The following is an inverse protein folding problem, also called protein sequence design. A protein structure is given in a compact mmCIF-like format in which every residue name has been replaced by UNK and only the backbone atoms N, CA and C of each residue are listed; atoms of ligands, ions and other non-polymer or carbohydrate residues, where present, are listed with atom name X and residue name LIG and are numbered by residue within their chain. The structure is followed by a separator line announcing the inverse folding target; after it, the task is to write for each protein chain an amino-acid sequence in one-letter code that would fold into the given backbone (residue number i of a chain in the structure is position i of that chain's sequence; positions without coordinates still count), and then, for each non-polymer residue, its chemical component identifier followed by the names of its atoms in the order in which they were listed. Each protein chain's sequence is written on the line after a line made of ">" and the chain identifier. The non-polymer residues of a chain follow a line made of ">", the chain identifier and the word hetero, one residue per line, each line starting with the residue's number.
data_IF_287367919168
#
_entry.id   IF_287367919168
#
_cell.length_a   1.000
_cell.length_b   1.000
_cell.length_c   1.000
_cell.angle_alpha   90.00
_cell.angle_beta   90.00
_cell.angle_gamma   90.00
#
_symmetry.space_group_name_H-M   'P 1'
#
loop_
_entity.id
_entity.type
_entity.pdbx_description
1 polymer ?
#
# COMPACT_ATOMS: atom_id res chain seq x y z
N UNK A 1 -12.40 18.28 -0.11
CA UNK A 1 -11.82 16.94 -1.26
C UNK A 1 -11.22 15.80 -0.17
N UNK A 2 -12.29 14.97 -0.18
CA UNK A 2 -11.60 13.74 0.00
C UNK A 2 -10.71 12.61 -0.90
N UNK A 3 -9.50 12.34 -0.60
CA UNK A 3 -8.78 11.47 -1.35
C UNK A 3 -8.65 10.10 -0.41
N UNK A 4 -8.80 9.15 -0.86
CA UNK A 4 -9.02 7.81 -0.42
C UNK A 4 -6.96 7.65 -1.62
N UNK A 5 -6.35 7.04 -0.14
CA UNK A 5 -5.03 7.07 -0.89
C UNK A 5 -4.97 5.14 -0.82
N UNK A 6 -5.68 4.20 -0.18
CA UNK A 6 -5.25 2.93 -0.41
C UNK A 6 -6.93 2.21 -0.95
N UNK A 7 -6.67 1.51 -1.91
CA UNK A 7 -7.66 0.86 -2.66
C UNK A 7 -7.20 -0.03 -3.48
N UNK A 8 -7.97 -1.01 -3.77
CA UNK A 8 -7.23 -2.25 -5.18
C UNK A 8 -7.94 -1.99 -6.45
N UNK A 9 -7.45 -2.23 -7.50
CA UNK A 9 -8.21 -2.58 -8.62
C UNK A 9 -8.27 -3.63 -9.22
N UNK A 10 -8.95 -3.99 -10.32
CA UNK A 10 -8.54 -5.71 -10.80
C UNK A 10 -8.43 -4.98 -12.45
N UNK A 11 -7.57 -4.93 -13.13
CA UNK A 11 -7.83 -4.43 -14.85
C UNK A 11 -7.82 -5.92 -15.27
N UNK A 12 -9.26 -6.72 -15.82
CA UNK A 12 -9.58 -7.86 -16.03
C UNK A 12 -8.81 -7.82 -17.08
N UNK A 13 -8.89 -6.80 -18.14
CA UNK A 13 -8.51 -6.75 -19.57
C UNK A 13 -6.90 -7.19 -19.81
N UNK A 14 -6.42 -6.55 -18.85
CA UNK A 14 -4.75 -7.08 -18.90
C UNK A 14 -4.22 -8.20 -18.38
N UNK A 15 -5.23 -9.16 -17.73
CA UNK A 15 -4.94 -9.73 -16.82
C UNK A 15 -5.50 -11.28 -17.29
N UNK A 16 -6.66 -11.19 -18.50
CA UNK A 16 -7.43 -12.27 -19.17
C UNK A 16 -6.35 -12.29 -20.49
N UNK A 17 -5.73 -10.95 -20.94
CA UNK A 17 -4.88 -11.36 -22.42
C UNK A 17 -3.71 -11.16 -21.82
N UNK A 18 -2.75 -12.37 -21.47
CA UNK A 18 -1.46 -12.50 -20.80
C UNK A 18 -0.52 -12.79 -21.84
N UNK A 19 -0.78 -12.71 -23.39
CA UNK A 19 0.20 -13.09 -24.04
C UNK A 19 0.74 -14.55 -24.22
N UNK A 20 2.12 -14.38 -24.05
CA UNK A 20 3.21 -15.50 -23.86
C UNK A 20 2.91 -15.91 -22.78
N UNK A 21 2.28 -15.75 -21.89
CA UNK A 21 2.87 -15.81 -20.24
C UNK A 21 1.48 -16.41 -19.92
N UNK A 22 0.31 -16.81 -20.50
CA UNK A 22 -1.15 -17.86 -20.56
C UNK A 22 -0.68 -18.45 -19.56
N UNK A 23 -0.13 -19.54 -19.39
CA UNK A 23 -0.10 -20.20 -18.22
C UNK A 23 0.16 -20.07 -16.90
N UNK A 24 1.19 -18.40 -16.53
CA UNK A 24 1.15 -17.95 -15.56
C UNK A 24 0.18 -16.92 -14.85
N UNK A 25 -0.60 -16.48 -16.10
CA UNK A 25 -1.43 -16.01 -15.32
C UNK A 25 -2.69 -16.41 -13.95
N UNK A 26 -2.80 -15.45 -13.45
CA UNK A 26 -4.34 -15.80 -12.72
C UNK A 26 -5.77 -16.10 -13.20
N UNK A 27 -5.97 -17.10 -12.48
CA UNK A 27 -7.66 -17.14 -12.65
C UNK A 27 -8.11 -16.54 -12.40
N UNK A 28 -9.16 -15.83 -14.05
CA UNK A 28 -10.26 -14.98 -13.06
C UNK A 28 -11.38 -16.01 -13.82
N UNK A 29 -12.55 -15.55 -12.70
CA UNK A 29 -14.16 -16.14 -13.24
C UNK A 29 -14.57 -14.74 -13.27
N UNK A 30 -15.22 -15.03 -13.92
CA UNK A 30 -16.48 -13.60 -14.08
C UNK A 30 -17.79 -14.40 -14.14
N UNK A 31 -18.25 -13.97 -13.23
CA UNK A 31 -20.20 -14.51 -13.08
C UNK A 31 -21.13 -14.07 -12.43
N UNK A 32 -22.16 -13.90 -13.39
CA UNK A 32 -23.26 -12.65 -12.96
C UNK A 32 -22.93 -11.81 -12.35
N UNK A 33 -21.65 -10.92 -12.64
CA UNK A 33 -21.55 -9.94 -12.69
C UNK A 33 -19.99 -9.81 -11.42
N UNK A 34 -20.16 -10.60 -10.74
CA UNK A 34 -18.82 -10.77 -9.80
C UNK A 34 -17.67 -11.28 -10.23
N UNK A 35 -16.81 -10.69 -9.81
CA UNK A 35 -15.45 -11.29 -10.42
C UNK A 35 -14.89 -12.24 -9.28
N UNK A 36 -13.94 -13.33 -9.34
CA UNK A 36 -13.23 -14.33 -8.61
C UNK A 36 -11.62 -13.88 -9.17
N UNK A 37 -10.82 -13.47 -8.07
CA UNK A 37 -9.10 -14.03 -8.82
C UNK A 37 -8.92 -14.82 -7.61
N UNK A 38 -8.14 -15.84 -8.83
CA UNK A 38 -6.79 -16.48 -7.91
C UNK A 38 -5.71 -16.52 -8.42
N UNK A 39 -4.32 -16.24 -7.31
CA UNK A 39 -3.28 -15.91 -7.90
C UNK A 39 -2.33 -16.96 -7.05
N UNK A 40 -1.68 -17.61 -6.81
CA UNK A 40 -0.74 -18.33 -5.93
C UNK A 40 -0.80 -17.85 -4.60
N UNK A 41 -0.82 -17.21 -4.39
CA UNK A 41 -0.90 -16.32 -2.93
C UNK A 41 -1.97 -15.63 -2.40
N UNK A 42 -3.00 -15.95 -3.02
CA UNK A 42 -4.44 -15.40 -2.58
C UNK A 42 -5.62 -15.96 -3.63
N UNK A 43 -6.91 -16.00 -3.20
CA UNK A 43 -8.12 -15.71 -3.54
C UNK A 43 -9.11 -14.90 -3.45
N UNK A 44 -9.49 -13.90 -4.14
CA UNK A 44 -10.94 -13.03 -3.94
C UNK A 44 -11.41 -13.48 -4.58
N UNK A 45 -12.71 -14.11 -3.69
CA UNK A 45 -14.15 -14.45 -4.50
C UNK A 45 -14.92 -13.36 -4.58
N UNK A 46 -15.72 -13.54 -5.37
CA UNK A 46 -17.73 -12.73 -5.41
C UNK A 46 -16.99 -11.31 -5.34
N UNK A 47 -16.18 -10.57 -5.55
CA UNK A 47 -15.94 -8.94 -5.70
C UNK A 47 -17.00 -8.59 -6.71
N UNK A 48 -17.76 -7.43 -6.56
CA UNK A 48 -18.68 -6.72 -7.39
C UNK A 48 -18.06 -6.14 -8.24
N UNK A 49 -18.79 -5.26 -9.62
CA UNK A 49 -18.38 -4.86 -10.40
C UNK A 49 -17.28 -3.44 -10.00
N UNK A 50 -17.75 -2.61 -8.99
CA UNK A 50 -17.03 -1.99 -9.06
C UNK A 50 -15.33 -2.19 -8.59
N UNK A 51 -14.52 -3.23 -8.18
CA UNK A 51 -13.93 -4.17 -8.30
C UNK A 51 -12.84 -3.92 -9.61
N UNK A 52 -13.44 -3.64 -11.07
CA UNK A 52 -12.93 -3.52 -12.61
C UNK A 52 -13.81 -2.96 -13.32
N UNK A 53 -15.02 -2.24 -12.71
CA UNK A 53 -15.20 -1.52 -13.68
C UNK A 53 -15.52 0.02 -12.82
N UNK A 54 -14.65 1.04 -13.41
CA UNK A 54 -14.59 2.44 -13.24
C UNK A 54 -15.75 2.74 -13.29
N UNK A 55 -16.53 3.05 -13.92
CA UNK A 55 -18.10 3.54 -14.17
C UNK A 55 -18.96 3.01 -12.69
N UNK A 56 -18.34 1.82 -12.53
CA UNK A 56 -19.29 0.95 -11.11
C UNK A 56 -18.82 1.67 -9.53
N UNK A 57 -17.64 2.00 -9.89
CA UNK A 57 -16.37 2.15 -9.17
C UNK A 57 -16.96 3.92 -8.41
N UNK A 58 -17.14 4.73 -9.73
CA UNK A 58 -17.42 6.16 -9.27
C UNK A 58 -18.67 5.99 -8.73
N UNK A 59 -19.74 4.99 -8.86
CA UNK A 59 -21.01 5.17 -7.84
C UNK A 59 -20.81 4.83 -6.87
N UNK A 60 -19.37 3.72 -6.50
CA UNK A 60 -19.38 3.12 -4.97
C UNK A 60 -18.28 4.67 -4.08
N UNK A 61 -17.84 5.15 -5.29
CA UNK A 61 -17.12 6.97 -4.57
C UNK A 61 -18.10 7.48 -3.69
N UNK A 62 -18.92 8.26 -4.73
CA UNK A 62 -20.16 9.09 -3.86
C UNK A 62 -20.86 8.56 -2.97
N UNK A 63 -21.49 7.35 -2.85
CA UNK A 63 -21.74 6.64 -1.86
C UNK A 63 -20.55 6.67 -0.22
N UNK A 64 -19.51 6.78 -1.18
CA UNK A 64 -18.38 6.80 0.40
C UNK A 64 -17.43 8.07 0.48
N UNK A 65 -18.47 9.17 -0.19
CA UNK A 65 -18.03 10.60 -0.27
C UNK A 65 -16.36 10.79 -0.50
N UNK A 66 -16.06 10.46 -1.58
CA UNK A 66 -14.85 10.20 -1.66
C UNK A 66 -14.70 10.69 -3.75
N UNK A 67 -14.32 11.93 -3.50
CA UNK A 67 -13.88 12.54 -4.24
C UNK A 67 -12.78 12.20 -5.96
N UNK A 68 -12.01 11.76 -4.88
CA UNK A 68 -10.34 11.41 -5.84
C UNK A 68 -10.04 9.69 -4.95
N UNK A 69 -10.07 9.16 -5.93
CA UNK A 69 -8.96 7.63 -4.99
C UNK A 69 -7.75 7.26 -6.04
N UNK A 70 -6.97 7.17 -5.20
CA UNK A 70 -5.79 5.96 -5.73
C UNK A 70 -5.96 4.90 -6.08
N UNK A 71 -5.78 4.05 -6.95
CA UNK A 71 -6.12 3.06 -7.58
C UNK A 71 -4.87 1.97 -7.87
N UNK A 72 -4.80 0.92 -7.31
CA UNK A 72 -3.86 0.15 -7.36
C UNK A 72 -4.10 -1.52 -7.33
N UNK A 73 -2.96 -2.08 -8.32
CA UNK A 73 -2.94 -3.49 -8.41
C UNK A 73 -3.59 -3.94 -7.02
N UNK A 74 -3.87 -5.04 -6.72
CA UNK A 74 -3.79 -6.29 -5.69
C UNK A 74 -2.86 -6.61 -5.22
N UNK A 75 -2.94 -7.01 -4.13
CA UNK A 75 -1.56 -7.30 -3.67
C UNK A 75 -1.34 -8.87 -4.27
N UNK A 76 -2.23 -9.20 -4.52
CA UNK A 76 -1.93 -10.46 -4.87
C UNK A 76 -1.85 -10.83 -6.81
N UNK A 77 -1.67 -9.61 -7.10
CA UNK A 77 -1.40 -9.49 -8.34
C UNK A 77 0.58 -8.76 -8.74
N UNK A 78 0.94 -8.88 -7.60
CA UNK A 78 2.30 -8.57 -7.44
C UNK A 78 3.14 -9.46 -7.69
N UNK A 79 3.31 -10.69 -8.69
CA UNK A 79 3.61 -11.48 -8.55
C UNK A 79 5.09 -11.84 -8.42
N UNK A 80 5.53 -11.60 -6.81
CA UNK A 80 6.99 -11.49 -6.06
C UNK A 80 7.28 -13.29 -6.81
N UNK A 81 6.00 -14.23 -6.42
CA UNK A 81 6.44 -15.74 -6.64
C UNK A 81 6.80 -16.21 -7.68
N UNK A 82 6.69 -15.29 -9.16
CA UNK A 82 6.70 -15.74 -10.36
C UNK A 82 8.44 -15.37 -11.01
N UNK A 83 9.02 -15.66 -12.03
CA UNK A 83 10.32 -15.26 -12.59
C UNK A 83 10.20 -13.86 -13.08
N UNK A 84 11.34 -13.26 -13.33
CA UNK A 84 11.37 -11.58 -13.34
C UNK A 84 10.97 -11.46 -14.41
N UNK A 85 10.55 -11.97 -15.63
CA UNK A 85 10.19 -11.62 -17.12
C UNK A 85 9.12 -11.94 -16.87
N UNK A 86 8.36 -13.24 -16.23
CA UNK A 86 6.91 -12.94 -15.88
C UNK A 86 6.05 -11.88 -15.11
N UNK A 87 6.90 -11.38 -13.86
CA UNK A 87 6.42 -10.53 -13.00
C UNK A 87 6.83 -8.95 -13.93
N UNK A 88 7.62 -8.60 -14.61
CA UNK A 88 7.58 -7.85 -15.39
C UNK A 88 6.72 -7.49 -16.43
N UNK A 89 6.02 -8.59 -16.65
CA UNK A 89 5.20 -8.63 -18.08
C UNK A 89 3.95 -8.12 -17.40
N UNK A 90 3.38 -8.58 -16.18
CA UNK A 90 2.25 -8.18 -15.82
C UNK A 90 2.24 -7.21 -14.68
N UNK A 91 3.16 -6.35 -14.60
CA UNK A 91 3.59 -5.17 -14.15
C UNK A 91 3.21 -4.17 -15.02
N UNK A 92 3.96 -4.63 -16.10
CA UNK A 92 3.75 -3.43 -17.02
C UNK A 92 2.13 -3.36 -17.78
N UNK A 93 1.96 -4.17 -18.21
CA UNK A 93 0.17 -4.78 -17.99
C UNK A 93 -0.83 -3.85 -17.37
N UNK A 94 -0.68 -4.29 -16.10
CA UNK A 94 -1.33 -3.35 -15.03
C UNK A 94 -1.14 -2.02 -15.07
N UNK A 95 -0.05 -1.29 -14.97
CA UNK A 95 0.31 -0.17 -15.04
C UNK A 95 -0.20 0.28 -16.53
N UNK A 96 0.27 -0.01 -17.21
CA UNK A 96 -0.97 0.75 -18.63
C UNK A 96 -2.18 0.41 -18.26
N UNK A 97 -2.98 -0.46 -17.75
CA UNK A 97 -4.47 -0.64 -17.55
C UNK A 97 -4.82 0.52 -16.96
N UNK A 98 -4.18 0.72 -15.73
CA UNK A 98 -4.64 1.22 -14.26
C UNK A 98 -4.26 2.75 -15.03
N UNK A 99 -2.80 3.47 -15.70
CA UNK A 99 -3.42 4.47 -16.47
C UNK A 99 -4.50 4.85 -17.54
N UNK A 100 -4.94 3.93 -18.42
CA UNK A 100 -5.79 3.57 -18.80
C UNK A 100 -7.49 4.30 -18.40
N UNK A 101 -7.19 3.84 -17.01
CA UNK A 101 -8.76 3.96 -16.00
C UNK A 101 -8.18 5.45 -16.35
N UNK A 102 -6.76 5.98 -15.36
CA UNK A 102 -6.78 7.43 -15.14
C UNK A 102 -7.09 8.23 -16.14
N UNK A 103 -6.51 7.93 -17.34
CA UNK A 103 -7.06 9.06 -18.84
C UNK A 103 -8.48 9.19 -19.04
N UNK A 104 -8.70 8.26 -18.56
CA UNK A 104 -10.27 8.31 -18.96
C UNK A 104 -11.35 8.87 -17.65
N UNK A 105 -10.94 9.37 -16.49
CA UNK A 105 -11.40 10.03 -15.42
C UNK A 105 -10.76 10.33 -14.44
N UNK A 106 -9.94 11.51 -15.03
CA UNK A 106 -8.74 12.41 -14.17
C UNK A 106 -9.37 12.93 -13.36
N UNK A 107 -10.30 13.33 -13.19
CA UNK A 107 -11.15 14.02 -11.94
C UNK A 107 -11.44 12.96 -10.88
N UNK A 108 -11.40 11.88 -10.78
CA UNK A 108 -11.59 10.68 -9.78
C UNK A 108 -10.62 9.99 -9.68
N UNK A 109 -9.41 9.51 -10.44
CA UNK A 109 -8.34 8.43 -10.62
C UNK A 109 -7.42 9.08 -10.60
N UNK A 110 -6.60 8.80 -9.13
CA UNK A 110 -4.96 8.75 -9.47
C UNK A 110 -4.63 7.39 -9.41
N UNK A 111 -3.41 6.39 -10.52
CA UNK A 111 -3.10 5.36 -10.71
C UNK A 111 -1.89 5.04 -9.75
N UNK A 112 -1.82 4.24 -8.74
CA UNK A 112 -0.30 3.97 -8.77
C UNK A 112 -0.30 2.13 -9.43
N UNK A 113 1.10 2.05 -9.71
CA UNK A 113 1.42 1.05 -10.67
C UNK A 113 2.39 -0.45 -9.47
N UNK A 114 2.80 -0.81 -9.93
CA UNK A 114 3.64 -2.09 -9.29
C UNK A 114 4.84 -2.47 -10.25
N UNK A 115 5.69 -3.07 -9.32
CA UNK A 115 7.16 -3.77 -9.82
C UNK A 115 7.48 -4.69 -9.68
N UNK A 116 8.06 -5.07 -10.10
CA UNK A 116 9.06 -6.99 -9.73
C UNK A 116 9.90 -6.64 -8.51
N UNK A 117 9.62 -6.37 -7.35
CA UNK A 117 10.96 -6.08 -6.14
C UNK A 117 11.76 -7.52 -6.89
N UNK A 118 11.31 -8.73 -6.90
CA UNK A 118 12.44 -9.67 -6.98
C UNK A 118 13.61 -9.44 -8.45
N UNK A 119 13.23 -9.07 -8.93
CA UNK A 119 14.44 -8.16 -9.95
C UNK A 119 14.76 -6.66 -10.07
N UNK A 120 15.47 -6.09 -9.08
CA UNK A 120 15.67 -4.72 -9.14
C UNK A 120 16.02 -3.64 -10.62
N UNK A 121 16.64 -4.37 -11.27
CA UNK A 121 17.12 -3.69 -12.48
C UNK A 121 15.17 -3.65 -12.99
N UNK A 122 14.69 -4.37 -13.20
CA UNK A 122 13.39 -4.46 -13.85
C UNK A 122 13.17 -3.39 -13.27
N UNK A 123 12.70 -3.86 -11.95
CA UNK A 123 11.81 -2.74 -11.19
C UNK A 123 12.29 -1.38 -11.10
N UNK A 124 13.31 -0.52 -11.39
CA UNK A 124 14.07 1.23 -12.12
C UNK A 124 13.49 0.67 -12.96
N UNK A 125 13.56 0.07 -13.90
CA UNK A 125 12.86 0.50 -15.58
C UNK A 125 11.42 -0.11 -15.82
N UNK A 126 10.82 -0.51 -14.73
CA UNK A 126 8.99 -0.25 -15.07
C UNK A 126 8.77 1.20 -13.62
N UNK A 127 9.58 1.23 -13.02
CA UNK A 127 9.35 2.41 -12.14
C UNK A 127 9.59 4.03 -13.09
N UNK A 128 10.60 3.72 -13.49
CA UNK A 128 10.59 5.26 -14.58
C UNK A 128 9.42 5.23 -15.74
N UNK A 129 8.98 4.05 -16.33
CA UNK A 129 8.17 3.69 -17.22
C UNK A 129 6.62 3.95 -16.67
N UNK A 130 6.21 3.92 -15.28
CA UNK A 130 5.13 4.36 -14.12
C UNK A 130 4.98 5.65 -14.37
N UNK A 131 6.32 6.44 -14.08
CA UNK A 131 6.69 7.68 -13.95
C UNK A 131 5.81 8.56 -15.26
N UNK A 132 6.79 8.08 -16.18
CA UNK A 132 6.58 8.20 -17.55
C UNK A 132 4.94 8.38 -18.16
N UNK A 133 4.25 7.38 -17.90
CA UNK A 133 2.81 7.63 -17.71
C UNK A 133 1.97 8.14 -16.87
N UNK A 134 1.98 8.99 -16.11
CA UNK A 134 2.00 9.56 -14.79
C UNK A 134 1.23 9.14 -13.62
N UNK A 135 1.88 7.40 -13.31
CA UNK A 135 1.68 6.99 -12.27
C UNK A 135 2.17 8.23 -10.63
N UNK A 136 1.34 8.32 -9.86
CA UNK A 136 1.98 8.95 -8.86
C UNK A 136 2.66 8.47 -7.97
N UNK A 137 2.48 7.06 -7.61
CA UNK A 137 2.82 6.17 -6.97
C UNK A 137 3.41 4.61 -7.82
N UNK A 138 3.85 3.41 -6.34
CA UNK A 138 4.03 2.46 -6.70
C UNK A 138 3.62 1.78 -5.49
N UNK A 139 2.57 0.64 -5.75
CA UNK A 139 2.15 -0.42 -4.71
C UNK A 139 3.31 -1.21 -4.29
N UNK A 140 3.59 -1.78 -3.31
CA UNK A 140 4.88 -2.67 -3.04
C UNK A 140 4.44 -3.97 -1.89
N UNK A 141 4.88 -4.67 -1.97
CA UNK A 141 5.02 -5.98 -0.84
C UNK A 141 5.53 -5.06 0.68
N UNK A 142 5.69 -5.68 1.30
CA UNK A 142 6.65 -5.83 2.57
C UNK A 142 7.58 -6.21 2.77
N UNK A 143 7.85 -7.38 1.74
CA UNK A 143 9.46 -8.56 1.84
C UNK A 143 8.77 -8.91 0.72
N UNK A 144 9.96 -9.57 -0.03
CA UNK A 144 10.34 -10.28 -1.58
C UNK A 144 10.64 -11.64 -1.35
N UNK A 145 10.08 -13.20 -1.14
CA UNK A 145 9.99 -14.02 -0.51
C UNK A 145 10.54 -14.08 0.57
N UNK A 146 12.10 -14.03 1.25
CA UNK A 146 12.64 -14.39 2.33
C UNK A 146 13.21 -13.22 2.86
N UNK A 147 13.51 -12.05 1.66
CA UNK A 147 14.37 -11.06 1.63
C UNK A 147 13.32 -9.65 2.19
N UNK A 148 13.71 -9.12 3.02
CA UNK A 148 13.08 -7.86 3.60
C UNK A 148 13.03 -6.87 3.47
N UNK A 149 12.88 -5.57 3.53
CA UNK A 149 12.87 -4.22 1.95
C UNK A 149 13.92 -3.78 2.79
N UNK A 150 15.04 -3.58 3.92
CA UNK A 150 15.75 -3.38 4.37
C UNK A 150 17.06 -3.71 3.62
N UNK A 151 17.07 -5.40 3.08
CA UNK A 151 18.20 -6.03 2.78
C UNK A 151 18.63 -4.86 1.61
N UNK A 152 20.09 -5.17 1.33
CA UNK A 152 21.07 -4.54 0.83
C UNK A 152 20.60 -4.13 -1.21
N UNK A 153 20.19 -5.39 -1.25
CA UNK A 153 19.84 -5.60 -2.55
C UNK A 153 18.78 -4.39 -3.45
N UNK A 154 18.06 -4.05 -2.41
CA UNK A 154 17.05 -3.08 -2.67
C UNK A 154 17.47 -1.76 -2.84
N UNK A 155 18.42 -1.17 -2.07
CA UNK A 155 19.02 0.03 -2.35
C UNK A 155 19.08 0.48 -3.19
N UNK A 156 19.21 0.41 -4.57
CA UNK A 156 19.21 0.72 -5.97
C UNK A 156 17.91 1.24 -6.55
N UNK A 157 16.75 0.50 -5.92
CA UNK A 157 15.50 1.06 -5.91
C UNK A 157 15.27 1.99 -5.44
N UNK A 158 15.58 1.88 -3.88
CA UNK A 158 15.29 3.15 -3.29
C UNK A 158 15.58 4.66 -3.65
N UNK A 159 16.84 4.33 -4.16
CA UNK A 159 17.46 5.59 -4.86
C UNK A 159 16.46 5.58 -5.79
N UNK A 160 16.33 5.39 -6.87
CA UNK A 160 15.50 5.63 -8.20
C UNK A 160 14.45 5.79 -7.93
N UNK A 161 13.74 5.53 -6.56
CA UNK A 161 12.36 6.05 -6.60
C UNK A 161 12.32 7.11 -5.50
N UNK A 162 13.51 7.53 -4.89
CA UNK A 162 13.29 9.14 -4.54
C UNK A 162 13.66 9.83 -5.72
N UNK A 163 14.69 9.93 -6.63
CA UNK A 163 14.91 10.59 -7.40
C UNK A 163 13.52 10.76 -8.53
N UNK A 164 12.29 9.88 -8.63
CA UNK A 164 11.46 9.76 -9.85
C UNK A 164 10.18 10.58 -8.81
N UNK A 165 10.76 11.11 -7.27
CA UNK A 165 9.45 11.46 -6.20
C UNK A 165 8.35 10.47 -6.60
N UNK A 166 8.57 9.11 -6.23
CA UNK A 166 7.42 8.15 -6.18
C UNK A 166 6.64 7.99 -5.15
N UNK A 167 5.77 7.86 -4.74
CA UNK A 167 5.47 7.21 -3.07
C UNK A 167 5.29 5.72 -3.71
N UNK A 168 5.63 5.14 -2.72
CA UNK A 168 5.95 3.92 -2.24
C UNK A 168 4.28 3.46 -1.23
N UNK A 169 3.57 2.57 -1.80
CA UNK A 169 2.25 2.22 -0.91
C UNK A 169 2.84 0.83 -0.38
N UNK A 170 2.97 0.75 0.76
CA UNK A 170 3.51 -0.97 1.15
C UNK A 170 2.59 -1.39 1.73
N UNK A 171 1.50 -2.63 1.23
CA UNK A 171 0.91 -3.37 1.81
C UNK A 171 1.67 -5.02 2.23
N UNK A 172 1.00 -5.31 3.25
CA UNK A 172 1.85 -6.99 3.35
C UNK A 172 0.86 -7.78 2.47
N UNK A 173 2.07 -8.94 2.39
CA UNK A 173 1.24 -9.83 1.82
C UNK A 173 1.06 -11.33 2.35
N UNK A 174 0.72 -11.88 1.73
CA UNK A 174 -0.06 -13.38 2.62
C UNK A 174 0.78 -13.82 2.57
N UNK A 175 1.10 -15.07 3.58
CA UNK A 175 1.85 -15.59 3.88
C UNK A 175 2.56 -16.07 5.50
N UNK A 176 3.19 -17.01 5.88
CA UNK A 176 3.86 -16.71 7.29
C UNK A 176 3.15 -18.03 8.32
N UNK A 177 1.90 -18.21 8.09
CA UNK A 177 1.52 -18.99 9.43
C UNK A 177 1.43 -20.03 8.52
N UNK A 178 1.28 -21.30 9.85
CA UNK A 178 1.35 -22.68 8.92
C UNK A 178 -0.29 -23.27 8.03
N UNK A 179 -0.40 -23.49 6.49
CA UNK A 179 -1.50 -23.62 5.68
C UNK A 179 -1.91 -24.40 6.65
N UNK A 180 -1.89 -25.43 6.94
CA UNK A 180 -2.29 -26.72 7.94
C UNK A 180 -3.41 -25.63 9.15
N UNK A 181 -2.71 -25.18 9.47
CA UNK A 181 -3.61 -24.09 11.12
C UNK A 181 -5.12 -23.68 10.60
N UNK A 182 -5.72 -24.38 11.16
CA UNK A 182 -7.47 -23.62 10.68
C UNK A 182 -7.77 -22.37 10.83
N UNK A 183 -7.24 -21.61 11.93
CA UNK A 183 -7.15 -20.36 12.17
C UNK A 183 -6.36 -19.41 10.64
N UNK A 184 -5.10 -19.85 10.07
CA UNK A 184 -4.43 -19.17 9.55
C UNK A 184 -5.67 -18.43 8.22
N UNK A 185 -6.51 -18.78 8.02
CA UNK A 185 -7.48 -17.33 7.00
C UNK A 185 -7.30 -16.35 7.96
N UNK A 186 -7.92 -16.55 9.11
CA UNK A 186 -8.70 -15.39 9.89
C UNK A 186 -7.13 -14.75 10.40
N UNK A 187 -6.41 -15.25 11.33
CA UNK A 187 -4.99 -14.71 11.85
C UNK A 187 -3.92 -13.96 10.47
N UNK A 188 -4.16 -14.24 9.40
CA UNK A 188 -3.18 -13.87 8.45
C UNK A 188 -3.79 -12.34 8.40
N UNK A 189 -4.95 -12.24 8.34
CA UNK A 189 -5.22 -11.01 7.92
C UNK A 189 -5.48 -9.89 9.35
N UNK A 190 -6.42 -10.49 9.75
CA UNK A 190 -6.28 -9.72 11.64
C UNK A 190 -5.27 -9.21 12.18
N UNK A 191 -3.78 -10.39 12.05
CA UNK A 191 -2.69 -10.18 13.18
C UNK A 191 -1.53 -9.90 12.45
N UNK A 192 -1.36 -11.00 11.08
CA UNK A 192 0.01 -11.26 10.65
C UNK A 192 0.29 -10.30 9.72
N UNK A 193 -0.87 -9.81 8.96
CA UNK A 193 -0.61 -8.29 8.14
C UNK A 193 -0.22 -7.46 9.07
N UNK A 194 -0.54 -6.96 10.15
CA UNK A 194 -0.87 -5.58 10.60
C UNK A 194 0.91 -5.96 11.94
N UNK A 195 1.27 -7.45 12.23
CA UNK A 195 2.79 -7.45 12.21
C UNK A 195 3.46 -7.40 11.58
N UNK A 196 3.52 -8.08 10.29
CA UNK A 196 4.39 -8.13 9.22
C UNK A 196 4.94 -6.60 8.71
N UNK A 197 3.79 -5.56 8.72
CA UNK A 197 4.19 -4.29 8.40
C UNK A 197 4.39 -3.78 9.41
N UNK A 198 4.64 -3.64 10.71
CA UNK A 198 5.08 -3.22 11.43
C UNK A 198 6.78 -3.82 12.23
N UNK A 199 6.68 -5.18 11.76
CA UNK A 199 8.08 -5.27 11.88
C UNK A 199 9.29 -5.45 10.58
N UNK A 200 8.32 -5.01 9.44
CA UNK A 200 9.12 -4.49 8.48
C UNK A 200 9.72 -3.00 8.65
N UNK A 201 9.08 -2.18 9.17
CA UNK A 201 9.17 -0.56 9.88
C UNK A 201 10.48 -0.35 10.23
N UNK A 202 10.13 -1.30 11.78
CA UNK A 202 11.07 -1.27 12.62
C UNK A 202 12.42 -1.59 12.42
N UNK A 203 12.59 -2.78 11.32
CA UNK A 203 13.57 -2.90 10.94
C UNK A 203 14.45 -1.87 9.66
N UNK A 204 13.61 -1.15 9.11
CA UNK A 204 14.28 -0.15 8.46
C UNK A 204 14.44 0.95 9.36
N UNK A 205 13.60 1.33 9.91
CA UNK A 205 14.39 2.42 11.08
C UNK A 205 15.86 1.92 11.94
N UNK A 206 16.08 0.52 12.39
CA UNK A 206 17.03 0.12 13.00
C UNK A 206 18.71 0.06 12.43
N UNK A 207 18.14 -0.24 10.88
CA UNK A 207 18.68 -0.41 10.08
C UNK A 207 19.71 1.33 9.34
N UNK A 208 18.92 2.19 9.66
CA UNK A 208 19.13 3.92 9.22
C UNK A 208 18.57 4.34 8.01
N UNK A 209 17.92 3.27 7.40
CA UNK A 209 17.66 3.47 5.97
C UNK A 209 16.91 4.50 5.90
N UNK A 210 16.15 5.72 6.37
CA UNK A 210 15.43 6.85 7.08
C UNK A 210 16.29 8.04 7.19
N UNK A 211 17.54 7.40 6.93
CA UNK A 211 19.07 8.49 7.48
C UNK A 211 19.68 8.21 5.77
N UNK A 212 19.44 7.18 5.67
CA UNK A 212 20.22 6.96 3.72
C UNK A 212 18.89 7.63 3.11
N UNK A 213 18.06 7.29 3.04
CA UNK A 213 16.90 7.98 2.02
C UNK A 213 16.07 9.13 2.46
N UNK A 214 16.46 10.15 2.90
CA UNK A 214 15.62 11.92 3.64
C UNK A 214 14.88 11.95 2.54
N UNK A 215 14.21 11.51 1.56
CA UNK A 215 12.97 12.02 0.67
C UNK A 215 12.50 11.05 0.14
N UNK A 216 12.30 9.68 0.70
CA UNK A 216 11.75 8.40 0.56
C UNK A 216 10.57 8.59 0.80
N UNK A 217 9.17 8.92 0.28
CA UNK A 217 8.12 8.62 0.37
C UNK A 217 7.23 7.13 0.55
N UNK A 218 6.95 6.84 1.89
CA UNK A 218 6.69 5.84 2.55
C UNK A 218 4.90 6.12 3.05
N UNK A 219 4.05 5.43 2.09
CA UNK A 219 2.76 5.31 3.00
C UNK A 219 2.37 3.79 3.48
N UNK A 220 1.57 3.86 4.51
CA UNK A 220 2.06 2.40 5.40
C UNK A 220 0.15 1.96 5.30
N UNK A 221 0.09 0.86 4.80
CA UNK A 221 -1.42 0.39 5.04
C UNK A 221 -1.67 -0.42 6.21
N UNK A 222 -2.96 -0.32 6.57
CA UNK A 222 -3.83 -0.34 7.77
C UNK A 222 -3.18 0.26 9.21
N UNK A 223 -3.11 1.41 8.84
CA UNK A 223 -2.93 2.28 10.12
C UNK A 223 -1.32 2.25 10.46
N UNK A 224 -0.21 1.47 9.65
CA UNK A 224 1.02 0.88 9.65
C UNK A 224 0.95 0.09 10.95
N UNK A 225 0.34 -0.91 11.34
CA UNK A 225 -0.26 -2.06 11.66
C UNK A 225 -0.11 -1.65 13.04
N UNK A 226 0.39 -2.41 13.92
CA UNK A 226 1.23 -2.11 15.58
C UNK A 226 1.93 -1.22 15.85
N UNK A 227 2.39 -0.70 14.79
CA UNK A 227 3.83 0.45 14.91
C UNK A 227 3.36 1.71 15.60
N UNK A 228 2.16 2.20 16.06
CA UNK A 228 1.56 3.38 16.89
C UNK A 228 2.06 2.72 18.22
N UNK A 229 1.68 1.58 18.42
CA UNK A 229 1.68 1.09 19.76
C UNK A 229 2.72 0.44 20.21
N UNK A 230 3.79 -0.22 19.80
CA UNK A 230 5.07 -0.87 19.58
C UNK A 230 6.22 -0.05 19.98
N UNK A 231 6.42 1.39 19.29
CA UNK A 231 7.50 2.25 18.75
C UNK A 231 7.80 2.39 19.84
N UNK A 232 7.26 2.82 21.26
CA UNK A 232 7.53 3.43 22.74
C UNK A 232 8.49 1.97 23.01
N UNK A 233 8.23 0.85 22.86
CA UNK A 233 9.01 0.04 23.56
C UNK A 233 10.18 -0.12 22.64
N UNK A 234 10.24 0.35 21.10
CA UNK A 234 11.63 0.48 20.50
C UNK A 234 12.20 1.53 20.87
N UNK A 235 12.10 2.58 20.88
CA UNK A 235 12.36 3.87 22.12
C UNK A 235 13.05 3.44 23.26
N UNK A 236 12.30 2.53 24.38
CA UNK A 236 12.87 2.13 25.93
C UNK A 236 13.95 0.97 25.01
N UNK A 237 14.35 0.37 24.04
CA UNK A 237 15.07 -0.51 23.95
C UNK A 237 16.35 0.59 23.56
N UNK A 238 15.98 1.70 22.11
CA UNK A 238 17.07 2.68 21.77
C UNK A 238 17.96 3.56 23.34
N UNK A 239 17.24 3.76 24.33
CA UNK A 239 17.60 4.09 25.24
C UNK A 239 18.46 3.25 26.28
N UNK A 240 19.06 2.27 26.31
CA UNK A 240 19.30 1.00 26.70
C UNK A 240 20.43 0.81 25.84
N UNK A 241 20.42 0.85 24.36
CA UNK A 241 21.55 -0.10 23.32
C UNK A 241 21.68 1.04 23.05
N UNK A 242 23.25 1.19 23.22
CA UNK A 242 24.93 1.80 22.72
C UNK A 242 25.10 1.74 21.38
N UNK A 243 24.53 0.09 21.05
CA UNK A 243 24.95 0.25 19.27
C UNK A 243 23.65 1.03 18.60
N UNK A 244 22.48 0.60 19.09
CA UNK A 244 21.83 1.57 18.63
C UNK A 244 21.81 2.74 18.31
N UNK A 245 22.71 3.68 19.76
CA UNK A 245 22.33 5.16 19.49
C UNK A 245 23.94 5.79 18.36
N UNK A 246 24.36 4.56 18.44
CA UNK A 246 25.76 4.62 17.60
C UNK A 246 24.90 5.03 16.14
N UNK A 247 24.22 4.06 16.31
CA UNK A 247 23.80 3.68 14.45
C UNK A 247 22.73 5.31 13.97
N UNK A 248 21.53 5.37 14.96
CA UNK A 248 20.61 6.17 15.04
C UNK A 248 21.04 7.18 15.41
N UNK A 249 21.11 8.40 14.86
CA UNK A 249 21.20 9.99 15.23
C UNK A 249 19.98 10.54 16.14
N UNK A 250 19.08 9.40 16.64
CA UNK A 250 17.79 10.09 17.25
C UNK A 250 16.75 9.47 16.96
N UNK A 251 15.62 9.48 18.07
CA UNK A 251 14.99 8.34 18.37
C UNK A 251 13.94 7.39 17.40
N UNK A 252 13.88 6.39 17.74
CA UNK A 252 13.14 5.26 16.34
C UNK A 252 11.59 6.36 16.61
N UNK A 253 10.72 6.60 17.35
CA UNK A 253 10.11 7.38 17.56
C UNK A 253 9.62 8.95 16.19
N UNK A 254 11.03 9.48 16.39
CA UNK A 254 11.15 10.42 15.58
C UNK A 254 11.07 10.17 14.35
N UNK A 255 11.16 8.99 13.82
CA UNK A 255 10.95 8.59 12.40
C UNK A 255 9.58 8.63 11.75
N UNK A 256 8.82 8.42 12.99
CA UNK A 256 7.16 8.15 12.08
C UNK A 256 6.87 9.46 11.81
N UNK A 257 7.46 10.81 11.49
CA UNK A 257 7.46 11.87 10.74
C UNK A 257 7.59 11.78 9.34
N UNK A 258 8.84 10.72 9.12
CA UNK A 258 8.95 10.69 7.51
C UNK A 258 7.92 9.60 6.79
N UNK A 259 6.61 8.82 7.61
CA UNK A 259 5.69 7.99 7.46
C UNK A 259 4.55 9.05 6.84
N UNK A 260 3.38 7.87 6.00
CA UNK A 260 2.30 8.31 6.05
C UNK A 260 1.66 7.21 6.20
N UNK A 261 0.27 7.23 6.94
CA UNK A 261 -0.43 6.01 7.45
C UNK A 261 -2.00 5.91 7.36
N UNK A 262 -2.23 4.61 6.57
CA UNK A 262 -3.84 5.00 6.24
C UNK A 262 -4.77 4.99 7.48
N UNK A 263 -6.25 5.19 7.19
CA UNK A 263 -7.23 5.55 8.60
C UNK A 263 -7.68 4.14 8.74
N UNK A 264 -7.29 3.05 7.88
CA UNK A 264 -7.68 1.40 8.42
C UNK A 264 -7.46 0.76 9.93
N UNK A 265 -8.10 1.30 10.70
CA UNK A 265 -8.17 0.87 12.12
C UNK A 265 -9.60 0.36 12.76
N UNK A 266 -10.57 0.49 11.59
CA UNK A 266 -11.75 -0.25 12.03
C UNK A 266 -12.43 0.50 13.32
N UNK A 267 -11.74 1.86 14.51
CA UNK A 267 -12.30 1.80 15.42
C UNK A 267 -11.69 3.78 15.50
N UNK A 268 -12.95 4.30 15.45
CA UNK A 268 -12.45 6.17 16.24
C UNK A 268 -11.57 5.96 17.17
N UNK A 269 -11.82 5.41 18.02
CA UNK A 269 -10.44 5.44 19.35
C UNK A 269 -9.24 5.18 18.84
N UNK A 270 -9.29 3.76 18.06
CA UNK A 270 -7.87 3.40 17.84
C UNK A 270 -7.45 4.80 16.33
N UNK A 271 -8.49 5.33 15.81
CA UNK A 271 -7.45 6.23 14.60
C UNK A 271 -7.45 7.44 15.36
N UNK A 272 -8.19 7.89 16.49
CA UNK A 272 -7.44 8.80 17.39
C UNK A 272 -6.02 9.07 18.13
N UNK A 273 -6.13 7.54 18.80
CA UNK A 273 -4.74 7.29 19.15
C UNK A 273 -3.54 7.17 18.14
N UNK A 274 -3.79 6.60 16.68
CA UNK A 274 -2.98 6.46 15.95
C UNK A 274 -2.06 8.42 15.31
N UNK A 275 -3.66 9.06 15.40
CA UNK A 275 -3.58 10.72 15.07
C UNK A 275 -2.29 11.40 15.99
N UNK A 276 -2.97 11.13 17.71
CA UNK A 276 -2.17 11.28 18.39
C UNK A 276 -0.35 10.87 18.31
N UNK A 277 0.01 9.83 18.04
CA UNK A 277 1.28 9.40 17.95
C UNK A 277 2.19 9.79 16.79
N UNK A 278 1.37 9.55 15.21
CA UNK A 278 1.92 10.06 14.56
C UNK A 278 2.02 11.91 13.72
N UNK A 279 0.75 12.42 14.26
CA UNK A 279 0.32 13.60 13.95
C UNK A 279 -0.42 13.80 12.74
N UNK A 280 -1.32 14.45 12.77
CA UNK A 280 -2.52 14.70 11.96
C UNK A 280 -2.10 14.83 10.10
N UNK A 281 -0.77 15.57 10.33
CA UNK A 281 -0.24 15.77 9.03
C UNK A 281 0.49 14.48 8.52
N UNK A 282 0.75 13.14 9.40
CA UNK A 282 0.52 11.90 8.54
C UNK A 282 -0.50 11.09 8.32
N UNK A 283 -1.63 11.08 8.36
CA UNK A 283 -2.42 10.44 8.26
C UNK A 283 -3.40 10.92 7.18
N UNK A 284 -3.74 9.44 6.02
CA UNK A 284 -4.37 9.53 4.77
C UNK A 284 -6.05 8.82 5.04
N UNK A 285 -6.89 9.03 4.58
CA UNK A 285 -7.32 8.55 4.17
C UNK A 285 -7.34 6.72 3.65
N UNK A 286 -7.82 6.10 3.87
CA UNK A 286 -7.73 4.31 3.08
C UNK A 286 -8.89 4.11 3.37
N UNK A 287 -9.78 3.20 2.44
CA UNK A 287 -10.94 2.16 2.15
C UNK A 287 -10.35 0.91 2.06
N UNK A 288 -9.44 0.38 1.36
CA UNK A 288 -8.79 -0.78 0.93
C UNK A 288 -10.15 -1.73 -0.12
N UNK A 289 -10.59 -0.62 -0.64
CA UNK A 289 -11.95 -0.79 -1.39
C UNK A 289 -11.32 -1.98 -2.60
N UNK A 290 -12.07 -2.61 -2.72
CA UNK A 290 -13.38 -3.51 -2.91
C UNK A 290 -13.05 -5.02 -1.63
N UNK A 291 -12.31 -4.89 -0.53
CA UNK A 291 -11.59 -5.92 0.11
C UNK A 291 -13.09 -6.09 0.87
N UNK A 292 -12.98 -7.42 1.62
CA UNK A 292 -14.50 -7.88 2.40
C UNK A 292 -13.83 -6.75 3.84
N UNK A 293 -12.27 -6.77 3.95
CA UNK A 293 -12.01 -5.52 5.36
C UNK A 293 -11.51 -4.46 5.44
N UNK A 294 -11.89 -4.43 4.36
CA UNK A 294 -12.42 -2.51 3.86
C UNK A 294 -13.00 -1.61 4.98
N UNK A 295 -12.54 -0.33 4.52
CA UNK A 295 -12.92 0.50 5.72
C UNK A 295 -13.91 1.37 4.93
N UNK A 296 -15.22 1.35 4.24
CA UNK A 296 -16.17 2.34 3.49
C UNK A 296 -16.56 3.30 4.06
N UNK A 297 -16.85 3.22 5.66
CA UNK A 297 -16.80 4.23 6.28
C UNK A 297 -16.11 5.13 7.10
N UNK A 298 -14.83 5.67 6.05
CA UNK A 298 -13.66 6.32 6.77
C UNK A 298 -13.88 7.38 7.30
N UNK A 299 -14.35 8.17 6.21
CA UNK A 299 -14.86 9.71 6.01
C UNK A 299 -15.51 9.82 6.95
N UNK A 300 -16.92 9.27 7.66
CA UNK A 300 -17.40 9.28 9.33
C UNK A 300 -16.35 9.10 10.02
N UNK A 301 -15.66 8.28 10.02
CA UNK A 301 -14.27 7.92 11.16
C UNK A 301 -13.85 9.36 11.32
N UNK A 302 -13.26 9.72 10.39
CA UNK A 302 -12.36 11.27 10.78
C UNK A 302 -13.13 12.56 10.97
N UNK A 303 -14.44 12.47 10.76
CA UNK A 303 -15.25 13.59 11.33
C UNK A 303 -15.71 13.08 12.80
N UNK A 304 -15.42 12.27 13.25
CA UNK A 304 -15.51 11.96 14.53
C UNK A 304 -14.41 12.20 15.76
N UNK A 305 -12.95 12.41 14.87
CA UNK A 305 -12.16 12.89 15.61
C UNK A 305 -12.07 13.53 16.69
N UNK A 306 -11.32 14.02 17.52
CA UNK A 306 -11.59 14.98 18.44
C UNK A 306 -9.68 15.95 17.70
N UNK A 307 -10.15 16.88 16.87
CA UNK A 307 -8.97 17.17 16.03
C UNK A 307 -9.69 18.25 15.73
N UNK A 308 -8.61 19.52 14.98
CA UNK A 308 -9.06 21.04 14.87
C UNK A 308 -9.55 20.89 13.37
N UNK A 309 -10.37 21.91 12.90
CA UNK A 309 -10.64 21.51 11.65
C UNK A 309 -9.67 21.69 10.43
N UNK A 310 -8.58 22.11 10.51
CA UNK A 310 -7.49 22.36 9.78
C UNK A 310 -7.38 20.76 9.68
N UNK A 311 -6.98 20.31 10.25
CA UNK A 311 -6.23 18.64 10.82
C UNK A 311 -6.89 17.94 10.29
N UNK A 312 -7.93 18.29 10.43
CA UNK A 312 -9.50 17.28 9.67
C UNK A 312 -9.64 17.51 8.42
N UNK A 313 -9.18 18.47 7.79
CA UNK A 313 -9.00 18.26 6.22
C UNK A 313 -7.53 18.37 5.39
N UNK A 314 -6.62 18.25 6.51
CA UNK A 314 -5.58 17.61 6.39
C UNK A 314 -5.85 16.36 6.19
N UNK A 315 -6.04 15.27 7.11
CA UNK A 315 -6.29 13.78 7.13
C UNK A 315 -7.61 13.36 6.07
N UNK A 316 -8.33 14.13 6.03
CA UNK A 316 -9.34 14.11 4.54
C UNK A 316 -8.63 14.13 3.16
N UNK A 317 -7.84 15.34 2.72
CA UNK A 317 -7.40 14.95 1.89
C UNK A 317 -5.84 15.33 1.52
N UNK A 318 -5.93 17.16 1.94
CA UNK A 318 -4.75 17.66 2.19
C UNK A 318 -3.28 16.61 2.47
N UNK A 319 -3.26 15.76 3.33
CA UNK A 319 -1.98 14.96 3.41
C UNK A 319 -1.72 14.04 2.38
N UNK A 320 -2.68 13.25 1.44
CA UNK A 320 -2.65 12.25 0.37
C UNK A 320 -2.26 13.80 -0.91
N UNK A 321 -3.01 14.76 -1.20
CA UNK A 321 -2.65 15.29 -2.63
C UNK A 321 -1.41 15.85 -2.14
N UNK A 322 -0.98 16.54 -0.87
CA UNK A 322 0.79 16.67 -0.45
C UNK A 322 1.65 15.38 -1.16
N UNK A 323 1.68 14.39 -0.60
CA UNK A 323 2.43 12.81 -0.81
C UNK A 323 2.43 12.88 -2.38
N UNK A 324 0.89 12.74 -3.07
CA UNK A 324 1.13 12.69 -4.30
C UNK A 324 1.51 13.61 -5.73
N UNK A 325 1.52 14.85 -4.71
CA UNK A 325 2.07 16.32 -5.64
C UNK A 325 0.74 16.53 -6.29
N UNK A 326 -0.23 16.71 -5.92
CA UNK A 326 -1.36 17.48 -6.74
C UNK A 326 -1.68 18.57 -6.19
#
# INVERSE_FOLDING_TARGET
>A
MNIDLHSHFFPIDALQHPGKFENRAPKIVLENGKLSVTSQIGFRPGLGAAAYDPVARIKALDEMKIDLQVISPSPILLFYWEDAAVAAHFSRKQNEAIQSVVIKHPDRFVGFGSVPLQSVSDSIAIAREAKAMGLKGLEIGNAVGDKPLDDPMFEPFFDATQELDLLLFVHPLEGGLDADDPLAPILGNVLQFTFRTTLMVERMIITGMFEKYPNLKLCLSHGGGLLAFNIWRLDHSYGLRVDLQKQLPKKPSEYLTKLYFDTIVHSVAALQYLVQVVGADRVVIGTDYPMAMGDFGSVGKVMQLDVSETERAQILGGNAARALGL
#
